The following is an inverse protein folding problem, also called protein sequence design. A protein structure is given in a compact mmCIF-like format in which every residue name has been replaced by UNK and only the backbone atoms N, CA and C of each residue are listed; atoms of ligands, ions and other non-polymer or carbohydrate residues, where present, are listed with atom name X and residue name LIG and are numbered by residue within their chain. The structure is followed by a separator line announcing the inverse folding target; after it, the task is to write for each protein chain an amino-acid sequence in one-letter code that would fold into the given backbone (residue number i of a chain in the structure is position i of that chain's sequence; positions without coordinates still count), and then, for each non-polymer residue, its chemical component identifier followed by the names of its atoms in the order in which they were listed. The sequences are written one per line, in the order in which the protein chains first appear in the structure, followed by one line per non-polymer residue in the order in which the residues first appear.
data_IF_885200857708
#
_entry.id   IF_885200857708
#
_cell.length_a   1.000
_cell.length_b   1.000
_cell.length_c   1.000
_cell.angle_alpha   90.00
_cell.angle_beta   90.00
_cell.angle_gamma   90.00
#
_symmetry.space_group_name_H-M   'P 1'
#
loop_
_entity.id
_entity.type
_entity.pdbx_description
1 polymer ?
#
# COMPACT_ATOMS: atom_id res chain seq x y z
N UNK A 1 19.26 76.33 44.52
CA UNK A 1 20.48 76.33 43.53
C UNK A 1 21.36 74.16 43.81
N UNK A 2 20.33 73.80 42.69
CA UNK A 2 20.63 72.26 43.14
C UNK A 2 20.42 71.46 41.89
N UNK A 3 21.38 71.11 41.26
CA UNK A 3 22.15 70.37 40.41
C UNK A 3 21.27 69.05 40.44
N UNK A 4 20.19 68.59 39.91
CA UNK A 4 19.80 67.37 39.30
C UNK A 4 20.31 66.66 37.84
N UNK A 5 21.22 65.12 38.13
CA UNK A 5 21.55 64.48 37.11
C UNK A 5 20.55 63.90 36.46
N UNK A 6 20.08 63.65 35.04
CA UNK A 6 19.66 63.17 34.21
C UNK A 6 20.30 61.63 34.24
N UNK A 7 19.43 60.83 34.80
CA UNK A 7 19.79 59.11 34.24
C UNK A 7 19.38 58.46 32.77
N UNK A 8 20.47 58.34 32.23
CA UNK A 8 20.26 57.92 30.63
C UNK A 8 19.30 56.26 31.30
N UNK A 9 18.36 55.80 30.87
CA UNK A 9 17.80 54.33 30.78
C UNK A 9 18.34 53.86 29.30
N UNK A 10 19.50 52.96 29.52
CA UNK A 10 19.58 51.83 28.57
C UNK A 10 18.53 50.73 28.29
N UNK A 11 17.67 50.96 27.29
CA UNK A 11 16.77 50.03 27.02
C UNK A 11 17.45 48.50 26.35
N UNK A 12 18.14 47.83 26.84
CA UNK A 12 18.42 46.96 26.13
C UNK A 12 16.57 46.13 25.91
N UNK A 13 17.13 45.63 24.31
CA UNK A 13 16.08 44.72 23.61
C UNK A 13 16.28 43.62 23.46
N UNK A 14 15.91 42.66 24.77
CA UNK A 14 16.18 41.43 24.33
C UNK A 14 15.18 40.61 23.49
N UNK A 15 15.69 40.22 22.17
CA UNK A 15 14.78 39.85 21.23
C UNK A 15 14.62 38.20 21.00
N UNK A 16 13.62 37.51 21.93
CA UNK A 16 13.21 36.75 21.80
C UNK A 16 12.73 35.91 20.70
N UNK A 17 13.93 35.57 20.17
CA UNK A 17 13.59 34.37 18.77
C UNK A 17 12.59 33.60 19.18
N UNK A 18 11.31 33.70 18.86
CA UNK A 18 10.40 32.41 18.41
C UNK A 18 10.97 32.09 16.92
N UNK A 19 11.65 30.77 17.22
CA UNK A 19 11.31 29.90 17.16
C UNK A 19 9.95 28.94 16.61
N UNK A 20 9.30 29.29 15.65
CA UNK A 20 8.22 28.41 15.14
C UNK A 20 8.77 27.34 14.84
N UNK A 21 8.22 26.75 15.46
CA UNK A 21 8.04 25.11 14.57
C UNK A 21 7.69 25.18 13.29
N UNK A 22 8.44 24.43 12.14
CA UNK A 22 8.35 24.04 10.74
C UNK A 22 7.29 22.90 11.16
N UNK A 23 5.66 23.11 11.09
CA UNK A 23 5.22 21.70 11.25
C UNK A 23 5.38 21.54 9.46
N UNK A 24 5.98 20.73 8.95
CA UNK A 24 5.67 20.00 7.60
C UNK A 24 4.73 19.38 7.21
N UNK A 25 3.44 19.28 6.64
CA UNK A 25 2.35 18.85 6.94
C UNK A 25 2.70 17.81 5.91
N UNK A 26 3.27 16.79 5.90
CA UNK A 26 3.03 15.67 5.35
C UNK A 26 2.13 15.27 4.65
N UNK A 27 1.71 14.89 3.34
CA UNK A 27 0.63 14.99 2.03
C UNK A 27 0.06 13.86 2.52
N UNK A 28 -1.55 13.66 2.63
CA UNK A 28 -2.67 12.65 3.07
C UNK A 28 -3.20 12.37 2.32
N UNK A 29 -3.22 11.36 1.96
CA UNK A 29 -4.29 10.50 0.87
C UNK A 29 -5.04 9.64 1.03
N UNK A 30 -6.41 9.34 0.96
CA UNK A 30 -7.16 7.96 0.85
C UNK A 30 -6.81 7.18 0.03
N UNK A 31 -6.16 6.15 -0.11
CA UNK A 31 -5.88 5.35 -1.11
C UNK A 31 -7.04 3.93 -1.43
N UNK A 32 -8.09 4.59 -2.49
CA UNK A 32 -9.06 3.45 -2.67
C UNK A 32 -8.42 2.15 -3.40
N UNK A 33 -9.31 1.25 -3.36
CA UNK A 33 -9.09 -0.07 -3.95
C UNK A 33 -8.99 0.24 -5.80
N UNK A 34 -10.09 0.95 -6.39
CA UNK A 34 -10.04 1.44 -7.88
C UNK A 34 -8.47 1.71 -8.17
N UNK A 35 -7.71 1.91 -7.15
CA UNK A 35 -6.37 2.23 -8.14
C UNK A 35 -6.10 1.04 -8.31
N UNK A 36 -6.07 -0.41 -7.67
CA UNK A 36 -5.78 -1.17 -7.84
C UNK A 36 -6.54 -2.60 -8.50
N UNK A 37 -7.37 -1.97 -8.82
CA UNK A 37 -8.85 -2.59 -9.65
C UNK A 37 -8.45 -1.40 -11.18
N UNK A 38 -8.00 -0.73 -11.41
CA UNK A 38 -8.06 -0.02 -12.24
C UNK A 38 -9.27 0.85 -12.88
N UNK A 39 -10.12 0.64 -11.73
CA UNK A 39 -11.44 1.13 -11.76
C UNK A 39 -11.27 2.79 -12.25
N UNK A 40 -12.61 3.89 -12.56
CA UNK A 40 -12.64 4.99 -11.91
C UNK A 40 -12.80 5.36 -10.34
N UNK A 41 -11.86 6.24 -9.78
CA UNK A 41 -12.59 6.51 -8.42
C UNK A 41 -13.61 7.08 -8.10
N UNK A 42 -14.51 6.34 -7.13
CA UNK A 42 -15.69 7.24 -6.67
C UNK A 42 -14.90 7.77 -5.80
N UNK A 43 -15.25 9.01 -5.28
CA UNK A 43 -15.24 10.16 -4.13
C UNK A 43 -15.74 9.73 -2.76
N UNK A 44 -16.25 8.46 -2.62
CA UNK A 44 -16.70 7.60 -1.47
C UNK A 44 -15.25 6.87 -0.93
N UNK A 45 -14.91 7.27 0.28
CA UNK A 45 -14.00 7.14 1.59
C UNK A 45 -14.39 5.53 1.78
N UNK A 46 -15.39 4.85 1.10
CA UNK A 46 -16.13 3.77 1.70
C UNK A 46 -15.24 2.53 0.90
N UNK A 47 -14.95 1.49 1.66
CA UNK A 47 -14.20 0.41 1.54
C UNK A 47 -15.56 -0.44 0.80
N UNK A 48 -15.64 -0.89 -0.53
CA UNK A 48 -16.36 -1.33 -1.18
C UNK A 48 -15.64 -2.90 -1.86
N UNK A 49 -16.39 -3.73 -2.56
CA UNK A 49 -16.74 -5.18 -3.25
C UNK A 49 -16.84 -4.16 -4.86
N UNK A 50 -16.71 -3.40 -5.43
CA UNK A 50 -16.73 -3.14 -6.77
C UNK A 50 -16.88 -4.37 -7.51
N UNK A 51 -17.65 -4.79 -8.70
CA UNK A 51 -17.50 -5.91 -9.59
C UNK A 51 -16.04 -5.39 -10.89
N UNK A 52 -15.55 -6.06 -11.51
CA UNK A 52 -14.45 -5.92 -11.59
C UNK A 52 -14.47 -7.05 -12.77
N UNK A 53 -14.34 -7.02 -14.35
CA UNK A 53 -13.96 -7.95 -14.76
C UNK A 53 -12.04 -6.79 -15.84
N UNK A 54 -11.00 -6.84 -15.62
CA UNK A 54 -10.39 -6.08 -16.13
C UNK A 54 -8.50 -6.50 -16.19
N UNK A 55 -8.22 -6.06 -17.79
CA UNK A 55 -7.68 -6.64 -17.88
C UNK A 55 -6.06 -5.58 -17.84
N UNK A 56 -4.49 -5.85 -17.29
CA UNK A 56 -3.81 -4.96 -17.76
C UNK A 56 -2.16 -5.32 -17.96
N UNK A 57 -1.70 -4.79 -18.03
CA UNK A 57 -0.12 -4.62 -17.77
C UNK A 57 0.42 -4.67 -19.50
N UNK A 58 1.94 -5.32 -19.77
CA UNK A 58 1.88 -5.40 -20.75
C UNK A 58 1.18 -6.56 -22.05
N UNK A 59 0.45 -6.21 -22.58
CA UNK A 59 -0.44 -6.66 -23.81
C UNK A 59 -1.50 -7.29 -23.02
N UNK A 60 -1.83 -6.40 -21.88
CA UNK A 60 -3.06 -7.47 -21.26
C UNK A 60 -3.14 -8.53 -20.59
N UNK A 61 -1.41 -8.99 -19.98
CA UNK A 61 -1.46 -10.36 -19.87
C UNK A 61 -1.94 -10.84 -18.38
N UNK A 62 -2.16 -9.56 -17.85
CA UNK A 62 -2.95 -9.32 -16.48
C UNK A 62 -4.06 -9.29 -15.95
N UNK A 63 -4.93 -10.36 -15.99
CA UNK A 63 -6.43 -10.39 -15.38
C UNK A 63 -6.74 -9.83 -13.92
N UNK A 64 -7.46 -8.93 -13.46
CA UNK A 64 -8.51 -9.29 -12.04
C UNK A 64 -9.78 -9.41 -12.58
N UNK A 65 -10.61 -10.16 -11.84
CA UNK A 65 -12.19 -10.50 -11.48
C UNK A 65 -12.73 -10.67 -10.51
N UNK A 66 -13.81 -10.38 -10.66
CA UNK A 66 -14.47 -10.18 -9.05
C UNK A 66 -15.28 -9.16 -8.53
N UNK A 67 -15.85 -9.09 -7.32
CA UNK A 67 -15.57 -10.11 -6.35
C UNK A 67 -16.23 -11.53 -6.47
N UNK A 68 -15.86 -12.65 -5.54
CA UNK A 68 -16.11 -14.12 -5.20
C UNK A 68 -16.63 -13.69 -4.12
N UNK A 69 -17.11 -15.10 -3.69
CA UNK A 69 -17.05 -15.85 -2.50
C UNK A 69 -16.32 -17.16 -2.49
N UNK A 70 -14.99 -16.88 -1.55
CA UNK A 70 -13.70 -17.88 -1.32
C UNK A 70 -14.15 -18.91 -0.13
N UNK A 71 -14.33 -20.03 0.02
CA UNK A 71 -13.81 -20.23 1.42
C UNK A 71 -12.30 -20.89 1.62
N UNK A 72 -11.91 -20.49 2.72
CA UNK A 72 -10.48 -20.45 3.47
C UNK A 72 -10.58 -22.30 3.61
N UNK A 73 -10.03 -23.09 2.58
CA UNK A 73 -9.80 -24.23 3.23
C UNK A 73 -8.82 -24.69 4.30
N UNK A 74 -7.98 -23.14 4.89
CA UNK A 74 -7.69 -24.07 6.42
C UNK A 74 -8.54 -23.06 7.75
N UNK A 75 -9.22 -22.27 7.33
CA UNK A 75 -9.94 -21.33 8.23
C UNK A 75 -11.48 -21.99 8.41
N UNK A 76 -11.85 -22.57 7.37
CA UNK A 76 -13.55 -22.29 6.85
C UNK A 76 -14.03 -21.43 6.41
N UNK A 77 -13.70 -20.07 6.64
CA UNK A 77 -14.21 -18.59 6.39
C UNK A 77 -14.11 -18.25 5.35
N UNK A 78 -15.99 -18.04 4.77
CA UNK A 78 -16.46 -17.66 3.79
C UNK A 78 -15.56 -15.89 3.50
N UNK A 79 -14.95 -16.24 2.40
CA UNK A 79 -14.32 -14.43 2.44
C UNK A 79 -14.49 -13.65 0.63
N UNK A 80 -15.14 -12.48 0.57
CA UNK A 80 -14.87 -11.42 -0.16
C UNK A 80 -13.78 -11.94 -0.87
N UNK A 81 -13.44 -12.39 -2.42
CA UNK A 81 -11.75 -12.11 -2.76
C UNK A 81 -11.80 -12.05 -4.27
N UNK A 82 -10.72 -10.74 -4.96
CA UNK A 82 -10.88 -10.93 -6.63
C UNK A 82 -9.81 -11.82 -6.65
N UNK A 83 -9.73 -12.22 -8.11
CA UNK A 83 -9.05 -13.18 -8.40
C UNK A 83 -7.96 -12.39 -9.10
N UNK A 84 -6.94 -12.32 -9.12
CA UNK A 84 -5.74 -11.65 -9.91
C UNK A 84 -4.73 -13.13 -11.06
N UNK A 85 -4.88 -13.13 -12.14
CA UNK A 85 -4.46 -14.10 -12.50
C UNK A 85 -3.73 -13.50 -13.82
N UNK A 86 -2.38 -14.38 -14.62
CA UNK A 86 -1.97 -14.25 -15.91
C UNK A 86 -1.63 -15.90 -16.11
N UNK A 87 -1.00 -15.90 -17.17
CA UNK A 87 -0.58 -17.12 -18.18
C UNK A 87 0.87 -17.31 -17.83
N UNK A 88 1.69 -17.91 -17.36
CA UNK A 88 3.02 -18.51 -17.08
C UNK A 88 3.73 -19.53 -17.98
N UNK A 89 4.24 -18.37 -18.86
CA UNK A 89 5.32 -19.81 -20.10
C UNK A 89 5.80 -20.60 -19.51
N UNK A 90 6.36 -19.76 -18.48
CA UNK A 90 7.54 -20.82 -17.41
C UNK A 90 7.56 -22.31 -16.67
N UNK A 91 5.94 -21.80 -16.28
CA UNK A 91 5.05 -23.46 -15.74
C UNK A 91 4.11 -23.72 -16.21
N UNK A 92 3.97 -23.09 -17.49
CA UNK A 92 2.95 -23.41 -18.79
C UNK A 92 1.60 -23.50 -18.49
N UNK A 93 1.06 -22.71 -16.87
CA UNK A 93 -0.31 -22.65 -16.72
C UNK A 93 -0.55 -21.00 -15.94
N UNK A 94 -1.75 -21.16 -15.79
CA UNK A 94 -2.54 -19.87 -15.36
C UNK A 94 -1.64 -19.93 -13.41
N UNK A 95 -0.99 -18.54 -13.47
CA UNK A 95 -0.98 -17.98 -12.19
C UNK A 95 -2.29 -17.35 -11.55
N UNK A 96 -2.67 -18.12 -10.47
CA UNK A 96 -3.70 -17.21 -9.79
C UNK A 96 -3.69 -16.81 -8.41
N UNK A 97 -4.04 -15.93 -7.79
CA UNK A 97 -3.92 -15.39 -6.66
C UNK A 97 -5.15 -14.80 -6.38
N UNK A 98 -5.35 -14.79 -4.58
CA UNK A 98 -6.69 -14.50 -4.02
C UNK A 98 -6.01 -13.04 -3.44
N UNK A 99 -6.91 -11.99 -3.49
CA UNK A 99 -6.38 -10.70 -2.77
C UNK A 99 -8.04 -9.97 -2.09
N UNK A 100 -7.86 -9.93 -0.83
CA UNK A 100 -9.06 -9.42 -0.01
C UNK A 100 -8.38 -7.92 0.86
N UNK A 101 -9.30 -6.97 1.62
CA UNK A 101 -8.84 -6.37 2.27
C UNK A 101 -8.28 -7.00 3.30
N UNK A 102 -7.20 -6.62 4.32
CA UNK A 102 -6.79 -7.31 5.49
C UNK A 102 -6.39 -5.83 6.06
N UNK A 103 -6.17 -6.53 7.72
CA UNK A 103 -4.88 -5.45 8.27
C UNK A 103 -6.27 -4.38 8.88
N UNK A 104 -7.06 -4.42 9.08
CA UNK A 104 -8.49 -3.48 9.37
C UNK A 104 -8.28 -2.91 8.13
N UNK A 105 -8.60 -3.25 7.16
CA UNK A 105 -8.68 -2.38 5.80
C UNK A 105 -7.61 -1.36 5.62
N UNK A 106 -6.23 -1.36 6.00
CA UNK A 106 -5.13 -0.93 5.83
C UNK A 106 -4.22 -1.50 4.63
N UNK A 107 -4.86 -2.43 4.23
CA UNK A 107 -3.88 -2.99 3.29
C UNK A 107 -4.99 -3.70 2.09
N UNK A 108 -4.76 -3.91 0.84
CA UNK A 108 -5.29 -5.24 0.38
C UNK A 108 -3.79 -6.40 0.15
N UNK A 109 -4.51 -7.44 0.71
CA UNK A 109 -3.41 -8.66 0.66
C UNK A 109 -3.86 -9.85 0.17
N UNK A 110 -2.90 -10.49 -0.56
CA UNK A 110 -2.70 -11.58 -1.24
C UNK A 110 -3.55 -13.23 0.12
N UNK A 111 -4.52 -14.04 0.13
CA UNK A 111 -4.98 -14.86 0.65
C UNK A 111 -5.09 -16.18 0.06
N UNK A 112 -4.45 -16.11 -0.86
CA UNK A 112 -3.99 -17.39 -1.71
C UNK A 112 -3.26 -17.27 -2.92
N UNK A 113 -2.07 -18.14 -2.94
CA UNK A 113 -1.61 -18.67 -3.98
C UNK A 113 -1.18 -19.64 -4.64
N UNK A 114 -2.09 -19.98 -5.96
CA UNK A 114 -2.09 -21.35 -6.51
C UNK A 114 -0.61 -22.18 -7.66
N UNK A 115 0.80 -21.25 -6.97
CA UNK A 115 2.13 -21.38 -7.48
C UNK A 115 2.66 -22.69 -6.44
N UNK A 116 2.33 -22.63 -5.30
CA UNK A 116 2.41 -23.54 -4.62
C UNK A 116 1.44 -23.80 -3.29
N UNK A 117 0.24 -23.72 -3.56
CA UNK A 117 -0.99 -23.60 -3.00
C UNK A 117 -0.66 -23.08 -1.71
N UNK A 118 -0.30 -21.81 -1.17
CA UNK A 118 0.08 -21.07 -0.32
C UNK A 118 -0.87 -20.37 0.17
N UNK A 119 -1.69 -20.68 1.25
CA UNK A 119 -2.84 -19.89 2.41
C UNK A 119 -2.19 -19.12 2.99
N UNK A 120 -2.57 -17.73 2.79
CA UNK A 120 -1.80 -16.58 3.79
C UNK A 120 -3.04 -15.84 4.31
N UNK A 121 -2.46 -15.69 5.82
CA UNK A 121 -3.70 -14.55 6.51
C UNK A 121 -2.83 -13.34 6.57
N UNK A 122 -3.42 -12.49 7.04
CA UNK A 122 -3.20 -11.13 7.30
C UNK A 122 -1.73 -10.81 6.34
N UNK A 123 -1.62 -10.79 5.26
CA UNK A 123 -0.93 -10.40 3.77
C UNK A 123 -1.42 -9.22 3.91
N UNK A 124 -0.17 -8.06 3.34
CA UNK A 124 -0.02 -7.01 3.10
C UNK A 124 0.55 -6.69 2.14
N UNK A 125 -0.14 -6.34 0.87
CA UNK A 125 1.21 -5.87 -0.93
C UNK A 125 0.82 -4.60 -1.05
N UNK A 126 -0.86 -4.04 -1.20
CA UNK A 126 -0.67 -2.75 -1.63
C UNK A 126 -1.39 -1.88 -0.74
N UNK A 127 -1.42 -1.05 -0.28
CA UNK A 127 -1.88 0.15 1.09
C UNK A 127 -2.80 0.40 0.13
N UNK A 128 -4.23 0.74 1.51
CA UNK A 128 -5.73 0.93 1.48
C UNK A 128 -5.61 2.12 2.85
N UNK A 129 -6.64 2.45 2.20
CA UNK A 129 -7.34 3.62 3.02
C UNK A 129 -6.62 4.48 3.62
N UNK A 130 -6.27 5.46 4.64
CA UNK A 130 -5.60 7.35 4.94
C UNK A 130 -4.58 6.72 5.14
N UNK A 131 -3.14 7.33 4.12
CA UNK A 131 -2.17 6.99 4.17
C UNK A 131 -1.07 8.47 4.05
N UNK A 132 0.07 8.83 4.55
CA UNK A 132 0.44 10.06 4.58
C UNK A 132 1.91 10.02 3.61
N UNK A 133 2.41 10.75 2.90
CA UNK A 133 3.50 10.41 2.15
C UNK A 133 4.78 10.34 2.94
N UNK A 134 5.80 9.45 2.59
CA UNK A 134 6.91 8.85 3.75
C UNK A 134 6.60 7.95 4.75
N UNK A 135 5.14 8.03 4.88
CA UNK A 135 4.46 7.24 5.85
C UNK A 135 5.68 5.41 5.76
N UNK A 136 5.89 4.94 6.39
CA UNK A 136 5.96 3.56 6.74
C UNK A 136 5.35 2.41 7.82
N UNK A 137 4.21 1.36 7.80
CA UNK A 137 4.07 0.48 8.40
C UNK A 137 4.32 -1.13 7.93
N UNK A 138 4.35 -1.67 8.57
CA UNK A 138 4.64 -3.13 8.81
C UNK A 138 4.09 -4.35 9.18
N UNK A 139 3.46 -5.34 8.72
CA UNK A 139 2.64 -6.12 8.99
C UNK A 139 3.08 -7.39 8.74
N UNK A 140 2.44 -8.25 9.95
CA UNK A 140 2.89 -9.65 10.23
C UNK A 140 1.70 -10.69 9.38
N UNK A 141 2.45 -11.03 8.70
CA UNK A 141 1.59 -12.20 7.95
C UNK A 141 1.89 -14.17 8.03
N UNK A 142 0.72 -14.40 8.24
CA UNK A 142 0.70 -16.40 8.59
C UNK A 142 0.89 -16.84 7.12
N UNK A 143 1.70 -17.77 7.04
CA UNK A 143 1.98 -18.51 5.31
C UNK A 143 1.65 -20.01 5.71
N UNK A 144 1.01 -20.51 5.09
CA UNK A 144 0.98 -21.82 4.84
C UNK A 144 0.70 -22.62 3.45
N UNK A 145 2.03 -23.22 3.25
CA UNK A 145 2.11 -24.60 2.65
C UNK A 145 2.69 -25.72 2.63
N UNK A 146 2.32 -27.03 1.93
CA UNK A 146 2.56 -28.07 1.98
C UNK A 146 4.01 -28.60 2.16
N UNK A 147 4.87 -27.71 1.45
CA UNK A 147 6.00 -28.00 1.14
C UNK A 147 6.61 -27.54 2.73
N UNK A 148 6.54 -26.13 3.37
CA UNK A 148 6.95 -25.36 4.18
C UNK A 148 6.76 -26.08 5.18
N UNK A 149 5.19 -26.47 5.63
CA UNK A 149 4.78 -25.79 6.74
C UNK A 149 3.92 -24.59 7.43
N UNK A 150 4.06 -24.30 8.54
CA UNK A 150 4.04 -22.80 8.52
C UNK A 150 5.05 -22.04 9.07
N UNK A 151 4.62 -20.77 8.73
CA UNK A 151 6.16 -19.89 8.29
C UNK A 151 5.10 -18.24 8.62
N UNK A 152 6.05 -17.22 9.52
CA UNK A 152 5.84 -15.94 9.54
C UNK A 152 6.69 -15.44 8.10
N UNK A 153 6.00 -14.12 7.30
CA UNK A 153 6.99 -12.85 7.30
C UNK A 153 6.56 -11.60 7.32
N UNK A 154 7.42 -11.06 7.42
CA UNK A 154 6.76 -9.61 7.99
C UNK A 154 6.75 -8.54 6.47
N UNK A 155 6.13 -8.22 6.22
CA UNK A 155 6.02 -7.11 5.02
C UNK A 155 6.15 -5.67 5.38
N UNK A 156 6.83 -4.99 4.82
CA UNK A 156 6.93 -3.15 5.20
C UNK A 156 6.13 -2.79 3.67
N UNK A 157 5.35 -1.83 3.87
CA UNK A 157 4.72 -0.76 2.82
C UNK A 157 5.22 0.76 3.21
N UNK A 158 6.35 1.52 2.54
CA UNK A 158 6.44 2.81 2.52
C UNK A 158 6.03 3.27 1.16
N UNK A 159 5.17 4.83 1.75
CA UNK A 159 4.90 5.33 0.64
C UNK A 159 5.79 6.30 0.02
N UNK A 160 6.22 6.41 -1.19
CA UNK A 160 7.21 7.27 -1.85
C UNK A 160 6.60 8.83 -1.97
N UNK A 161 5.31 8.56 -3.26
CA UNK A 161 4.50 9.63 -3.57
C UNK A 161 2.84 9.20 -3.59
N UNK A 162 2.00 10.17 -2.70
CA UNK A 162 1.04 9.63 -2.83
C UNK A 162 0.47 10.59 -3.78
N UNK A 163 0.87 11.73 -4.97
CA UNK A 163 0.17 12.61 -5.73
C UNK A 163 -0.55 13.51 -4.97
N UNK A 164 -1.07 14.52 -6.37
CA UNK A 164 -1.74 15.77 -5.42
C UNK A 164 -3.20 15.44 -4.94
N UNK A 165 -4.05 14.61 -5.89
CA UNK A 165 -5.13 14.33 -5.58
C UNK A 165 -5.64 12.73 -5.69
N UNK A 166 -6.74 12.69 -5.93
CA UNK A 166 -7.32 11.25 -6.58
C UNK A 166 -6.67 10.69 -7.78
N UNK A 167 -7.03 11.42 -9.12
CA UNK A 167 -6.35 11.35 -9.96
C UNK A 167 -5.21 11.27 -10.07
N UNK A 168 -3.90 11.64 -9.88
CA UNK A 168 -2.96 11.46 -9.17
C UNK A 168 -2.82 10.02 -9.00
N UNK A 169 -1.32 9.36 -9.67
CA UNK A 169 -0.79 8.26 -9.60
C UNK A 169 -0.32 8.40 -8.30
N UNK A 170 -0.06 7.11 -7.65
CA UNK A 170 1.00 7.01 -6.54
C UNK A 170 1.85 6.14 -6.49
N UNK A 171 2.56 5.71 -5.57
CA UNK A 171 4.03 5.26 -5.88
C UNK A 171 4.67 4.86 -4.29
N UNK A 172 4.74 3.45 -4.36
CA UNK A 172 5.22 2.75 -3.06
C UNK A 172 6.50 2.09 -3.09
N UNK A 173 6.82 1.67 -1.76
CA UNK A 173 7.95 0.53 -1.65
C UNK A 173 6.85 -0.69 -1.11
N UNK A 174 7.55 -1.86 -1.42
CA UNK A 174 6.77 -3.02 -0.64
C UNK A 174 8.03 -4.06 0.05
N UNK A 175 8.39 -4.58 0.79
CA UNK A 175 9.40 -5.19 1.40
C UNK A 175 8.74 -6.33 1.81
N UNK A 176 9.15 -7.54 1.55
CA UNK A 176 8.91 -8.92 2.26
C UNK A 176 10.28 -9.32 3.00
N UNK A 177 10.08 -10.01 4.71
CA UNK A 177 10.97 -10.41 4.89
C UNK A 177 10.33 -11.88 5.67
N UNK A 178 11.87 -12.62 6.29
CA UNK A 178 11.35 -14.01 6.77
C UNK A 178 12.60 -14.25 7.57
N UNK A 179 12.10 -13.74 8.99
CA UNK A 179 13.40 -14.23 9.87
C UNK A 179 14.40 -13.31 9.65
N UNK A 180 14.03 -11.58 9.75
CA UNK A 180 15.03 -10.82 9.11
C UNK A 180 15.38 -10.82 7.64
N UNK A 181 15.54 -11.84 7.10
CA UNK A 181 16.25 -12.19 6.03
C UNK A 181 15.18 -11.33 4.74
N UNK A 182 15.99 -10.86 3.68
CA UNK A 182 14.82 -9.77 2.12
C UNK A 182 15.02 -11.09 1.89
N UNK A 183 13.22 -11.27 1.22
CA UNK A 183 12.78 -12.46 0.65
C UNK A 183 12.53 -11.72 -0.90
N UNK A 184 11.75 -10.42 -0.95
CA UNK A 184 11.37 -9.39 -2.31
C UNK A 184 11.35 -8.04 -1.42
N UNK A 185 11.59 -7.68 -2.60
CA UNK A 185 11.60 -5.87 -2.76
C UNK A 185 11.05 -5.36 -4.14
N UNK A 186 10.37 -4.43 -3.68
CA UNK A 186 9.57 -3.94 -5.41
C UNK A 186 8.88 -2.24 -4.85
N UNK A 187 9.42 -1.74 -5.62
CA UNK A 187 8.69 -0.35 -5.94
C UNK A 187 7.33 -0.32 -6.69
N UNK A 188 6.55 0.04 -6.47
CA UNK A 188 5.17 0.23 -7.35
C UNK A 188 4.69 1.49 -7.85
N UNK A 189 3.69 1.53 -9.21
CA UNK A 189 3.50 2.72 -9.59
C UNK A 189 2.05 2.20 -9.72
N UNK A 190 1.05 2.77 -9.40
CA UNK A 190 -0.54 2.56 -9.42
C UNK A 190 -0.93 4.29 -10.10
N UNK A 191 -2.17 3.79 -11.12
CA UNK A 191 -2.48 4.79 -12.00
C UNK A 191 -4.09 4.68 -11.84
N UNK A 192 -4.90 5.79 -11.49
CA UNK A 192 -6.41 5.46 -11.84
C UNK A 192 -6.47 4.92 -13.14
N UNK A 193 -7.81 4.42 -13.73
CA UNK A 193 -8.72 3.83 -14.79
C UNK A 193 -7.41 2.81 -15.14
N UNK A 194 -6.20 2.71 -14.88
CA UNK A 194 -4.98 1.95 -15.31
C UNK A 194 -4.79 1.04 -14.38
N UNK A 195 -4.64 1.14 -13.55
CA UNK A 195 -4.20 0.35 -12.43
C UNK A 195 -2.58 -0.25 -11.98
N UNK A 196 -2.02 -0.86 -12.28
CA UNK A 196 -0.71 -0.92 -12.19
C UNK A 196 0.20 -0.65 -13.33
N UNK A 197 1.19 0.24 -13.27
CA UNK A 197 1.66 0.88 -14.37
C UNK A 197 3.23 0.51 -14.53
N UNK A 198 4.13 0.36 -13.30
CA UNK A 198 5.43 0.25 -13.18
C UNK A 198 5.33 -1.00 -11.99
N UNK A 199 6.64 -1.65 -12.54
CA UNK A 199 7.65 -2.33 -11.22
C UNK A 199 8.92 -2.25 -11.60
N UNK A 200 9.24 -1.47 -10.29
CA UNK A 200 11.03 -1.22 -10.10
C UNK A 200 11.07 -0.55 -11.52
N UNK A 201 10.33 0.76 -11.87
CA UNK A 201 10.48 1.84 -12.80
C UNK A 201 10.18 0.35 -14.39
N UNK A 202 9.69 -0.42 -14.27
CA UNK A 202 9.75 -1.29 -15.22
C UNK A 202 8.28 -1.04 -16.03
N UNK A 203 7.95 -0.68 -17.23
CA UNK A 203 6.58 -0.87 -17.91
C UNK A 203 6.31 -2.09 -18.05
N UNK A 204 6.85 -3.19 -18.01
CA UNK A 204 6.74 -4.66 -18.99
C UNK A 204 7.10 -5.68 -17.91
N UNK A 205 6.08 -5.72 -17.16
CA UNK A 205 5.76 -6.64 -15.71
C UNK A 205 4.79 -7.91 -16.72
#
# INVERSE_FOLDING_TARGET
MFRLFGLLLVATLFSFGMTFPIVTFANERFIPIELWLGGNITTSRKLSFPEVDFEFGYKERHKIKGPINWENSKTRENIRVYVRSRFSKKLNKEISQLWTYTNNNQCLGRVFDNRGNRVIENGCKFPIGLWKEGESRSFSSNYYDEKKGHYKRTSMVTILNLGKDENSCIEFKWKSSQKNLLVDENVYEYCPKVGLIRVNGKKRF
#
